data_IF_941561256660
#
_entry.id   IF_941561256660
#
_cell.length_a   1.000
_cell.length_b   1.000
_cell.length_c   1.000
_cell.angle_alpha   90.00
_cell.angle_beta   90.00
_cell.angle_gamma   90.00
#
_symmetry.space_group_name_H-M   'P 1'
#
loop_
_entity.id
_entity.type
_entity.pdbx_description
1 polymer ?
2 non-polymer ?
3 non-polymer ?
4 water ?
#
# COMPACT_ATOMS: atom_id res chain seq x y z
N UNK A 1 -13.56 -10.40 -6.65
CA UNK A 1 -13.02 -9.80 -7.87
C UNK A 1 -13.01 -8.30 -7.74
N UNK A 2 -12.06 -7.65 -8.40
CA UNK A 2 -11.97 -6.20 -8.38
C UNK A 2 -12.91 -5.59 -9.39
N UNK A 3 -13.37 -4.38 -9.09
CA UNK A 3 -14.41 -3.76 -9.89
C UNK A 3 -14.11 -2.32 -10.28
N UNK A 4 -13.05 -1.73 -9.74
CA UNK A 4 -12.82 -0.31 -9.96
C UNK A 4 -11.61 0.00 -10.80
N UNK A 5 -11.80 0.90 -11.77
CA UNK A 5 -10.67 1.54 -12.43
C UNK A 5 -10.42 2.87 -11.74
N UNK A 6 -9.52 2.88 -10.76
CA UNK A 6 -9.23 4.09 -10.02
C UNK A 6 -8.47 5.07 -10.90
N UNK A 7 -8.83 6.36 -10.79
CA UNK A 7 -8.18 7.40 -11.56
C UNK A 7 -7.04 8.00 -10.75
N UNK A 8 -5.86 8.07 -11.35
CA UNK A 8 -4.70 8.62 -10.66
C UNK A 8 -4.78 10.14 -10.50
N UNK A 9 -4.13 10.64 -9.46
CA UNK A 9 -4.07 12.07 -9.23
C UNK A 9 -3.55 12.81 -10.44
N UNK A 10 -4.27 13.86 -10.85
CA UNK A 10 -3.77 14.76 -11.87
C UNK A 10 -2.52 15.46 -11.34
N UNK A 11 -1.45 15.39 -12.11
CA UNK A 11 -0.20 16.00 -11.70
C UNK A 11 0.51 15.25 -10.58
N UNK A 12 0.24 13.95 -10.44
CA UNK A 12 0.94 13.11 -9.47
C UNK A 12 2.45 13.30 -9.54
N UNK A 13 3.06 13.51 -8.38
CA UNK A 13 4.50 13.72 -8.29
C UNK A 13 5.18 12.44 -7.85
N UNK A 14 5.67 11.69 -8.82
CA UNK A 14 6.21 10.36 -8.54
C UNK A 14 7.48 10.40 -7.68
N UNK A 15 8.35 11.38 -7.92
CA UNK A 15 9.59 11.43 -7.15
C UNK A 15 9.33 11.72 -5.68
N UNK A 16 8.30 12.50 -5.41
CA UNK A 16 7.92 12.84 -4.04
C UNK A 16 7.29 11.65 -3.32
N UNK A 17 6.46 10.89 -4.02
CA UNK A 17 5.82 9.73 -3.43
C UNK A 17 6.82 8.58 -3.22
N UNK A 18 7.60 8.30 -4.27
CA UNK A 18 8.59 7.22 -4.28
C UNK A 18 9.94 7.75 -3.82
N UNK A 19 9.96 8.28 -2.60
CA UNK A 19 11.15 8.97 -2.09
C UNK A 19 11.97 8.16 -1.09
N UNK A 20 11.49 6.94 -0.81
CA UNK A 20 12.20 6.04 0.10
C UNK A 20 11.67 6.03 1.51
N UNK A 21 10.72 6.90 1.80
CA UNK A 21 10.16 7.03 3.15
C UNK A 21 8.98 6.05 3.34
N UNK A 22 8.45 5.99 4.55
CA UNK A 22 7.37 5.08 4.89
C UNK A 22 6.02 5.79 4.89
N UNK A 23 4.99 5.04 4.46
CA UNK A 23 3.60 5.44 4.55
C UNK A 23 2.86 4.45 5.45
N UNK A 24 2.04 4.96 6.37
CA UNK A 24 1.24 4.12 7.25
C UNK A 24 -0.20 4.13 6.79
N UNK A 25 -0.85 2.96 6.71
CA UNK A 25 -2.28 2.94 6.48
C UNK A 25 -2.99 3.36 7.77
N UNK A 26 -3.84 4.38 7.68
CA UNK A 26 -4.60 4.81 8.86
C UNK A 26 -6.08 4.44 8.78
N UNK A 27 -6.59 4.32 7.56
CA UNK A 27 -8.00 3.99 7.35
C UNK A 27 -8.12 3.23 6.05
N UNK A 28 -9.04 2.26 5.97
CA UNK A 28 -9.19 1.52 4.73
C UNK A 28 -10.64 1.15 4.45
N UNK A 29 -10.94 0.95 3.17
CA UNK A 29 -12.27 0.58 2.72
C UNK A 29 -12.13 -0.63 1.80
N UNK A 30 -12.57 -1.78 2.29
CA UNK A 30 -12.51 -3.02 1.54
C UNK A 30 -13.85 -3.18 0.87
N UNK A 31 -13.87 -3.31 -0.46
CA UNK A 31 -15.15 -3.42 -1.16
C UNK A 31 -15.72 -4.83 -1.07
N UNK A 32 -14.89 -5.78 -0.65
CA UNK A 32 -15.33 -7.16 -0.51
C UNK A 32 -14.96 -7.70 0.86
N UNK A 33 -15.56 -7.15 1.93
CA UNK A 33 -15.26 -7.53 3.31
C UNK A 33 -15.91 -8.85 3.70
N UNK A 39 -8.57 -7.50 10.55
CA UNK A 39 -8.45 -6.08 10.88
C UNK A 39 -6.99 -5.60 10.90
N UNK A 40 -6.20 -6.14 9.98
CA UNK A 40 -4.77 -5.87 9.87
C UNK A 40 -4.35 -4.39 9.93
N UNK A 41 -3.21 -4.16 10.56
CA UNK A 41 -2.36 -2.98 10.39
C UNK A 41 -1.47 -3.20 9.17
N UNK A 42 -1.18 -2.10 8.48
CA UNK A 42 -0.33 -2.19 7.31
C UNK A 42 0.44 -0.90 7.09
N UNK A 43 1.62 -1.04 6.51
CA UNK A 43 2.43 0.11 6.14
C UNK A 43 3.29 -0.29 4.94
N UNK A 44 3.85 0.70 4.26
CA UNK A 44 4.69 0.41 3.10
C UNK A 44 5.77 1.46 2.98
N UNK A 45 6.90 1.08 2.40
CA UNK A 45 7.87 2.07 1.95
C UNK A 45 7.82 2.08 0.43
N UNK A 46 7.92 3.25 -0.17
CA UNK A 46 7.93 3.38 -1.61
C UNK A 46 9.16 4.18 -2.00
N UNK A 47 9.95 3.68 -2.94
CA UNK A 47 11.15 4.38 -3.31
C UNK A 47 11.67 3.94 -4.66
N UNK A 48 12.88 4.37 -4.97
CA UNK A 48 13.53 3.96 -6.21
C UNK A 48 14.85 3.31 -5.84
N UNK A 49 15.20 2.24 -6.55
CA UNK A 49 16.49 1.59 -6.35
C UNK A 49 17.04 1.23 -7.72
N UNK A 50 18.19 1.82 -8.05
CA UNK A 50 18.78 1.62 -9.38
C UNK A 50 17.79 1.92 -10.51
N UNK A 51 17.02 2.99 -10.35
CA UNK A 51 16.12 3.42 -11.40
C UNK A 51 14.83 2.65 -11.51
N UNK A 52 14.65 1.65 -10.63
CA UNK A 52 13.41 0.88 -10.62
C UNK A 52 12.52 1.39 -9.48
N UNK A 53 11.20 1.51 -9.74
CA UNK A 53 10.24 1.81 -8.68
C UNK A 53 10.06 0.57 -7.82
N UNK A 54 10.15 0.76 -6.50
CA UNK A 54 10.04 -0.36 -5.56
C UNK A 54 9.06 -0.05 -4.44
N UNK A 55 8.40 -1.08 -3.93
CA UNK A 55 7.64 -0.95 -2.69
C UNK A 55 7.95 -2.11 -1.77
N UNK A 56 8.03 -1.81 -0.48
CA UNK A 56 8.15 -2.85 0.54
C UNK A 56 6.91 -2.75 1.41
N UNK A 57 6.30 -3.89 1.70
CA UNK A 57 5.04 -3.90 2.43
C UNK A 57 5.19 -4.62 3.75
N UNK A 58 4.36 -4.21 4.71
CA UNK A 58 4.27 -4.83 6.03
C UNK A 58 2.81 -5.01 6.39
N UNK A 59 2.43 -6.23 6.75
CA UNK A 59 1.10 -6.53 7.27
C UNK A 59 1.27 -7.14 8.67
N UNK A 60 0.44 -6.71 9.61
CA UNK A 60 0.46 -7.24 10.97
C UNK A 60 -0.97 -7.37 11.48
N UNK A 61 -1.35 -8.56 11.92
CA UNK A 61 -2.66 -8.77 12.54
C UNK A 61 -2.46 -8.71 14.04
N UNK A 62 -2.98 -7.66 14.69
CA UNK A 62 -2.74 -7.44 16.12
C UNK A 62 -3.41 -8.48 17.03
N UNK A 63 -4.29 -9.31 16.46
CA UNK A 63 -4.94 -10.36 17.24
C UNK A 63 -4.22 -11.69 17.08
N UNK A 64 -4.06 -12.14 15.84
CA UNK A 64 -3.49 -13.46 15.57
C UNK A 64 -1.98 -13.43 15.60
N UNK A 65 -1.40 -12.24 15.41
CA UNK A 65 0.04 -12.05 15.34
C UNK A 65 0.61 -12.39 13.96
N UNK A 66 -0.25 -12.79 13.02
CA UNK A 66 0.23 -13.06 11.67
C UNK A 66 0.95 -11.82 11.15
N UNK A 67 2.16 -12.02 10.66
CA UNK A 67 3.01 -10.92 10.23
C UNK A 67 3.71 -11.32 8.95
N UNK A 68 3.68 -10.46 7.94
CA UNK A 68 4.44 -10.76 6.73
C UNK A 68 4.92 -9.51 6.02
N UNK A 69 6.04 -9.65 5.35
CA UNK A 69 6.65 -8.59 4.57
C UNK A 69 6.70 -8.99 3.11
N UNK A 70 6.65 -7.99 2.24
CA UNK A 70 6.80 -8.24 0.81
C UNK A 70 7.65 -7.16 0.17
N UNK A 71 8.31 -7.50 -0.93
CA UNK A 71 9.02 -6.52 -1.73
C UNK A 71 8.53 -6.66 -3.18
N UNK A 72 8.37 -5.53 -3.87
CA UNK A 72 7.93 -5.56 -5.27
C UNK A 72 8.66 -4.55 -6.13
N UNK A 73 8.88 -4.92 -7.39
CA UNK A 73 9.21 -3.94 -8.42
C UNK A 73 7.90 -3.51 -9.06
N UNK A 74 7.73 -2.21 -9.20
CA UNK A 74 6.52 -1.67 -9.82
C UNK A 74 6.74 -1.41 -11.30
N UNK A 75 5.84 -1.92 -12.11
CA UNK A 75 5.85 -1.63 -13.54
C UNK A 75 4.83 -0.55 -13.83
N UNK A 76 5.17 0.34 -14.75
CA UNK A 76 4.33 1.50 -15.02
C UNK A 76 3.23 1.19 -16.03
N UNK A 77 1.99 1.51 -15.68
CA UNK A 77 0.90 1.46 -16.65
C UNK A 77 0.61 2.86 -17.18
N UNK A 78 0.64 3.84 -16.28
CA UNK A 78 0.51 5.25 -16.61
C UNK A 78 0.93 6.01 -15.36
N UNK A 79 0.96 7.33 -15.43
CA UNK A 79 1.44 8.10 -14.28
C UNK A 79 0.52 7.85 -13.08
N UNK A 80 1.09 7.35 -11.99
CA UNK A 80 0.32 7.06 -10.81
C UNK A 80 -0.41 5.71 -10.78
N UNK A 81 -0.21 4.87 -11.81
CA UNK A 81 -0.86 3.57 -11.87
C UNK A 81 0.15 2.49 -12.21
N UNK A 82 0.29 1.51 -11.31
CA UNK A 82 1.36 0.52 -11.36
C UNK A 82 0.86 -0.91 -11.19
N UNK A 83 1.64 -1.85 -11.71
CA UNK A 83 1.41 -3.27 -11.52
C UNK A 83 2.64 -3.84 -10.82
N UNK A 84 2.43 -4.56 -9.72
CA UNK A 84 3.52 -4.99 -8.86
C UNK A 84 3.52 -6.50 -8.61
N UNK A 85 4.57 -7.18 -9.05
CA UNK A 85 4.79 -8.58 -8.69
C UNK A 85 5.45 -8.65 -7.32
N UNK A 86 4.80 -9.28 -6.35
CA UNK A 86 5.36 -9.32 -5.01
C UNK A 86 6.13 -10.60 -4.70
N UNK A 87 7.17 -10.47 -3.90
CA UNK A 87 7.79 -11.64 -3.31
C UNK A 87 7.72 -11.51 -1.80
N UNK A 88 7.32 -12.59 -1.15
CA UNK A 88 7.24 -12.58 0.30
C UNK A 88 8.64 -12.77 0.85
N UNK A 89 9.02 -11.93 1.80
CA UNK A 89 10.35 -11.95 2.39
C UNK A 89 10.25 -11.90 3.91
N UNK A 90 11.32 -12.26 4.60
CA UNK A 90 11.38 -11.96 6.02
C UNK A 90 11.79 -10.48 6.18
N UNK A 91 11.88 -10.00 7.41
CA UNK A 91 12.14 -8.58 7.64
C UNK A 91 13.49 -8.16 7.11
N UNK A 92 14.37 -9.13 6.90
CA UNK A 92 15.72 -8.86 6.42
C UNK A 92 15.85 -8.88 4.90
N UNK A 93 14.77 -9.23 4.21
CA UNK A 93 14.80 -9.35 2.77
C UNK A 93 15.08 -10.74 2.23
N UNK A 94 15.20 -11.74 3.12
CA UNK A 94 15.40 -13.11 2.69
C UNK A 94 14.11 -13.65 2.07
N UNK A 95 14.21 -14.26 0.88
CA UNK A 95 13.04 -14.67 0.13
C UNK A 95 12.37 -15.90 0.72
N UNK A 96 11.06 -15.78 0.95
CA UNK A 96 10.25 -16.89 1.46
C UNK A 96 9.32 -17.45 0.40
N UNK A 97 8.79 -16.58 -0.46
CA UNK A 97 8.01 -17.01 -1.61
C UNK A 97 8.41 -16.18 -2.82
N UNK A 98 8.90 -16.84 -3.85
CA UNK A 98 9.40 -16.16 -5.04
C UNK A 98 8.28 -15.50 -5.86
N UNK A 99 8.66 -14.52 -6.66
CA UNK A 99 7.75 -13.92 -7.63
C UNK A 99 7.16 -15.00 -8.53
N UNK A 100 5.88 -14.89 -8.80
CA UNK A 100 5.23 -15.79 -9.75
C UNK A 100 4.11 -15.04 -10.48
N UNK A 101 3.87 -15.44 -11.72
CA UNK A 101 2.98 -14.74 -12.65
C UNK A 101 1.60 -14.37 -12.10
N UNK A 102 0.98 -15.27 -11.35
CA UNK A 102 -0.38 -15.05 -10.85
C UNK A 102 -0.46 -14.39 -9.49
N UNK A 103 0.59 -13.65 -9.13
CA UNK A 103 0.73 -13.03 -7.83
C UNK A 103 1.16 -11.61 -8.05
N UNK A 104 0.21 -10.68 -8.08
CA UNK A 104 0.53 -9.28 -8.27
C UNK A 104 -0.56 -8.40 -7.69
N UNK A 105 -0.24 -7.14 -7.44
CA UNK A 105 -1.31 -6.18 -7.15
C UNK A 105 -1.18 -5.00 -8.08
N UNK A 106 -2.29 -4.36 -8.36
CA UNK A 106 -2.23 -3.05 -8.98
C UNK A 106 -2.30 -1.99 -7.88
N UNK A 107 -1.79 -0.81 -8.18
CA UNK A 107 -1.63 0.23 -7.20
C UNK A 107 -1.86 1.55 -7.91
N UNK A 108 -2.86 2.32 -7.47
CA UNK A 108 -3.14 3.63 -8.07
C UNK A 108 -3.13 4.71 -7.00
N UNK A 109 -2.34 5.76 -7.22
CA UNK A 109 -2.32 6.88 -6.28
C UNK A 109 -3.33 7.92 -6.74
N UNK A 110 -4.46 7.99 -6.02
CA UNK A 110 -5.57 8.88 -6.38
C UNK A 110 -5.35 10.30 -5.89
N UNK A 111 -4.61 10.43 -4.79
CA UNK A 111 -4.28 11.74 -4.22
C UNK A 111 -3.01 11.58 -3.40
N UNK A 112 -2.10 12.54 -3.47
CA UNK A 112 -0.96 12.54 -2.54
C UNK A 112 -0.47 13.96 -2.32
N UNK A 113 0.01 14.22 -1.11
CA UNK A 113 0.74 15.44 -0.84
C UNK A 113 1.92 15.10 0.05
N UNK A 114 2.50 16.08 0.72
CA UNK A 114 3.70 15.79 1.49
C UNK A 114 3.46 14.89 2.72
N UNK A 115 2.23 14.81 3.20
CA UNK A 115 2.00 14.05 4.43
C UNK A 115 0.95 12.96 4.31
N UNK A 116 0.21 12.92 3.20
CA UNK A 116 -0.99 12.09 3.12
C UNK A 116 -1.21 11.56 1.72
N UNK A 117 -2.00 10.49 1.61
CA UNK A 117 -2.33 9.95 0.29
C UNK A 117 -3.60 9.13 0.36
N UNK A 118 -4.26 9.02 -0.79
CA UNK A 118 -5.36 8.08 -0.98
C UNK A 118 -4.96 7.14 -2.11
N UNK A 119 -4.96 5.84 -1.83
CA UNK A 119 -4.63 4.87 -2.86
C UNK A 119 -5.72 3.84 -3.07
N UNK A 120 -5.72 3.24 -4.26
CA UNK A 120 -6.52 2.06 -4.54
C UNK A 120 -5.57 0.91 -4.87
N UNK A 121 -5.91 -0.29 -4.39
CA UNK A 121 -5.14 -1.47 -4.75
C UNK A 121 -6.07 -2.63 -5.05
N UNK A 122 -5.68 -3.44 -6.02
CA UNK A 122 -6.39 -4.68 -6.32
C UNK A 122 -5.39 -5.84 -6.26
N UNK A 123 -5.63 -6.79 -5.35
CA UNK A 123 -4.71 -7.91 -5.15
C UNK A 123 -5.14 -9.13 -5.95
N UNK A 124 -4.18 -9.77 -6.62
CA UNK A 124 -4.37 -11.05 -7.27
C UNK A 124 -3.37 -12.02 -6.66
N UNK A 125 -3.86 -13.13 -6.11
CA UNK A 125 -2.96 -14.08 -5.48
C UNK A 125 -3.50 -15.47 -5.71
N UNK A 126 -2.77 -16.24 -6.52
CA UNK A 126 -3.14 -17.61 -6.81
C UNK A 126 -4.56 -17.73 -7.33
N UNK A 127 -5.31 -18.67 -6.79
CA UNK A 127 -6.69 -18.86 -7.20
C UNK A 127 -7.67 -18.24 -6.20
N UNK A 128 -7.19 -17.24 -5.47
CA UNK A 128 -8.04 -16.53 -4.53
C UNK A 128 -8.90 -15.50 -5.28
N UNK A 129 -10.08 -15.22 -4.75
CA UNK A 129 -10.95 -14.20 -5.32
C UNK A 129 -10.98 -12.98 -4.40
N UNK A 130 -10.24 -11.96 -4.78
CA UNK A 130 -10.08 -10.78 -3.92
C UNK A 130 -10.72 -9.52 -4.52
N UNK A 131 -10.98 -8.53 -3.68
CA UNK A 131 -11.67 -7.32 -4.10
C UNK A 131 -10.87 -6.04 -3.97
N UNK A 132 -11.50 -4.92 -4.31
CA UNK A 132 -10.82 -3.63 -4.27
C UNK A 132 -10.56 -3.22 -2.85
N UNK A 133 -9.48 -2.49 -2.63
CA UNK A 133 -9.17 -1.90 -1.34
C UNK A 133 -8.75 -0.45 -1.54
N UNK A 134 -9.39 0.48 -0.84
CA UNK A 134 -8.91 1.86 -0.78
C UNK A 134 -8.24 2.09 0.55
N UNK A 135 -7.16 2.87 0.56
CA UNK A 135 -6.48 3.16 1.82
C UNK A 135 -6.09 4.62 1.91
N UNK A 136 -6.34 5.20 3.09
CA UNK A 136 -5.78 6.49 3.42
C UNK A 136 -4.45 6.26 4.11
N UNK A 137 -3.41 6.94 3.61
CA UNK A 137 -2.05 6.82 4.13
C UNK A 137 -1.62 8.12 4.78
N UNK A 138 -0.72 8.01 5.75
CA UNK A 138 -0.08 9.19 6.34
C UNK A 138 1.40 8.91 6.58
N UNK A 139 2.22 9.95 6.51
CA UNK A 139 3.64 9.83 6.85
C UNK A 139 3.83 9.60 8.35
N UNK A 140 2.82 9.92 9.14
CA UNK A 140 2.89 9.73 10.58
C UNK A 140 1.94 8.65 11.05
N UNK A 141 2.49 7.72 11.84
CA UNK A 141 1.75 6.60 12.37
C UNK A 141 0.48 7.07 13.06
N UNK A 142 -0.65 6.44 12.74
CA UNK A 142 -1.91 6.72 13.42
C UNK A 142 -2.38 8.19 13.38
N UNK A 143 -1.90 8.99 12.42
CA UNK A 143 -2.31 10.38 12.33
C UNK A 143 -3.75 10.49 11.88
N UNK A 144 -4.51 11.38 12.48
CA UNK A 144 -5.88 11.62 12.05
C UNK A 144 -5.88 12.20 10.64
N UNK A 145 -6.83 11.75 9.82
CA UNK A 145 -6.92 12.20 8.45
C UNK A 145 -7.24 13.70 8.37
N UNK A 146 -6.42 14.43 7.63
CA UNK A 146 -6.63 15.85 7.44
C UNK A 146 -7.64 16.19 6.36
N UNK A 147 -7.92 17.48 6.23
CA UNK A 147 -8.96 17.94 5.34
C UNK A 147 -8.67 17.66 3.87
N UNK A 148 -7.40 17.73 3.47
CA UNK A 148 -7.08 17.50 2.06
C UNK A 148 -7.40 16.07 1.63
N UNK A 149 -6.91 15.08 2.37
CA UNK A 149 -7.18 13.71 1.97
C UNK A 149 -8.67 13.35 2.15
N UNK A 150 -9.32 13.88 3.18
CA UNK A 150 -10.74 13.61 3.35
C UNK A 150 -11.55 14.21 2.18
N UNK A 151 -11.15 15.39 1.72
CA UNK A 151 -11.81 15.97 0.57
C UNK A 151 -11.58 15.11 -0.68
N UNK A 152 -10.37 14.56 -0.83
CA UNK A 152 -10.08 13.69 -1.96
C UNK A 152 -10.94 12.42 -1.92
N UNK A 153 -11.18 11.90 -0.71
CA UNK A 153 -12.06 10.74 -0.58
C UNK A 153 -13.46 11.11 -1.12
N UNK A 154 -13.96 12.27 -0.70
CA UNK A 154 -15.26 12.73 -1.18
C UNK A 154 -15.25 12.91 -2.69
N UNK A 155 -14.19 13.53 -3.22
CA UNK A 155 -14.13 13.84 -4.65
C UNK A 155 -14.06 12.57 -5.50
N UNK A 156 -13.63 11.47 -4.89
CA UNK A 156 -13.61 10.16 -5.54
C UNK A 156 -14.97 9.49 -5.46
N UNK A 157 -15.93 10.21 -4.89
CA UNK A 157 -17.29 9.70 -4.67
C UNK A 157 -17.33 8.54 -3.68
N UNK A 158 -16.48 8.64 -2.65
CA UNK A 158 -16.48 7.67 -1.57
C UNK A 158 -16.89 8.35 -0.28
N UNK A 159 -17.46 7.56 0.64
CA UNK A 159 -17.94 8.05 1.91
C UNK A 159 -16.93 7.69 3.00
N UNK A 160 -16.26 8.69 3.55
CA UNK A 160 -15.19 8.41 4.49
C UNK A 160 -15.67 7.69 5.77
N UNK A 161 -16.93 7.89 6.15
CA UNK A 161 -17.43 7.24 7.36
C UNK A 161 -17.51 5.73 7.21
N UNK A 162 -17.44 5.23 5.97
CA UNK A 162 -17.48 3.79 5.73
C UNK A 162 -16.11 3.14 5.94
N UNK A 163 -15.04 3.95 5.94
CA UNK A 163 -13.70 3.42 6.16
C UNK A 163 -13.52 2.90 7.58
N UNK A 164 -12.64 1.90 7.72
CA UNK A 164 -12.27 1.34 9.02
C UNK A 164 -10.92 1.91 9.45
N UNK A 165 -10.84 2.39 10.68
CA UNK A 165 -9.60 2.95 11.21
C UNK A 165 -8.69 1.84 11.74
N UNK A 166 -7.39 2.01 11.55
CA UNK A 166 -6.42 1.10 12.14
C UNK A 166 -5.77 1.75 13.36
N UNK A 167 -6.15 2.99 13.63
CA UNK A 167 -5.41 3.81 14.59
C UNK A 167 -5.57 3.33 16.03
N UNK A 168 -6.68 2.64 16.30
CA UNK A 168 -6.99 2.19 17.65
C UNK A 168 -6.52 0.76 17.88
N UNK A 169 -5.92 0.16 16.86
CA UNK A 169 -5.32 -1.15 17.01
C UNK A 169 -3.94 -1.01 17.67
N UNK A 170 -3.61 -1.96 18.53
CA UNK A 170 -2.30 -1.95 19.15
C UNK A 170 -1.26 -2.37 18.13
N UNK A 171 -0.98 -1.47 17.17
CA UNK A 171 -0.06 -1.70 16.05
C UNK A 171 1.35 -1.20 16.36
N UNK A 172 2.36 -1.96 15.95
CA UNK A 172 3.74 -1.51 15.99
C UNK A 172 4.28 -1.75 14.60
N UNK A 173 5.26 -0.93 14.19
CA UNK A 173 5.79 -0.98 12.84
C UNK A 173 7.31 -0.94 12.84
N UNK A 174 7.95 -1.80 12.05
CA UNK A 174 9.40 -1.74 11.92
C UNK A 174 9.74 -0.89 10.71
N UNK A 175 9.72 0.43 10.89
CA UNK A 175 9.97 1.30 9.76
C UNK A 175 11.40 1.17 9.22
N UNK A 176 12.36 0.84 10.08
CA UNK A 176 13.73 0.64 9.62
C UNK A 176 13.82 -0.54 8.65
N UNK A 177 13.13 -1.63 8.94
CA UNK A 177 13.16 -2.77 8.03
C UNK A 177 12.51 -2.42 6.70
N UNK A 178 11.40 -1.69 6.74
CA UNK A 178 10.71 -1.32 5.51
C UNK A 178 11.60 -0.51 4.60
N UNK A 179 12.28 0.47 5.18
CA UNK A 179 13.17 1.31 4.38
C UNK A 179 14.32 0.48 3.78
N UNK A 180 14.89 -0.41 4.57
CA UNK A 180 16.01 -1.21 4.10
C UNK A 180 15.59 -2.23 3.04
N UNK A 181 14.33 -2.66 3.09
CA UNK A 181 13.84 -3.64 2.12
C UNK A 181 13.79 -3.11 0.71
N UNK A 182 13.83 -1.79 0.55
CA UNK A 182 13.63 -1.23 -0.78
C UNK A 182 14.66 -1.70 -1.81
N UNK A 183 15.79 -2.21 -1.34
CA UNK A 183 16.87 -2.63 -2.23
C UNK A 183 16.83 -4.12 -2.50
N UNK A 184 15.86 -4.82 -1.91
CA UNK A 184 15.84 -6.29 -1.92
C UNK A 184 15.01 -6.88 -3.06
X LIG B 1 -2.24 -9.84 1.64
X LIG B 1 -5.24 -7.28 4.45
X LIG B 1 -3.28 -3.17 2.79
X LIG B 1 -0.92 -5.70 -0.60
X LIG B 1 -3.22 -9.51 2.54
X LIG B 1 -4.02 -10.44 3.29
X LIG B 1 -4.85 -9.74 4.06
X LIG B 1 -4.59 -8.34 3.84
X LIG B 1 -5.90 -10.33 5.03
X LIG B 1 -3.94 -11.98 3.18
X LIG B 1 -4.57 -12.41 1.86
X LIG B 1 -4.62 -13.91 1.77
X LIG B 1 -3.59 -14.52 1.38
X LIG B 1 -5.68 -14.51 2.09
X LIG B 1 -4.95 -5.95 4.29
X LIG B 1 -5.50 -4.84 5.05
X LIG B 1 -4.96 -3.73 4.58
X LIG B 1 -4.03 -4.06 3.52
X LIG B 1 -6.54 -4.95 6.19
X LIG B 1 -5.18 -2.28 5.06
X LIG B 1 -5.20 -2.02 6.38
X LIG B 1 -2.52 -3.49 1.68
X LIG B 1 -1.88 -2.54 0.79
X LIG B 1 -1.24 -3.24 -0.16
X LIG B 1 -1.44 -4.64 0.13
X LIG B 1 -1.97 -0.99 0.93
X LIG B 1 -0.38 -2.74 -1.36
X LIG B 1 0.21 -1.56 -1.37
X LIG B 1 -1.00 -7.02 -0.24
X LIG B 1 -0.22 -8.07 -0.85
X LIG B 1 -0.63 -9.34 -0.15
X LIG B 1 -1.61 -8.96 0.81
X LIG B 1 0.83 -7.94 -1.98
X LIG B 1 -0.08 -10.76 -0.42
X LIG B 1 1.30 -10.86 0.21
X LIG B 1 1.86 -12.25 0.11
X LIG B 1 3.10 -12.36 0.01
X LIG B 1 1.10 -13.25 0.08
X LIG B 1 -3.59 -8.22 2.89
X LIG B 1 -4.05 -5.43 3.38
X LIG B 1 -2.22 -4.76 1.26
X LIG B 1 -1.81 -7.58 0.76
X LIG B 1 -2.93 -6.49 2.05
X LIG C 1 -7.73 -6.55 -0.35
X LIG C 1 -7.00 -7.82 -0.27
X LIG C 1 -7.99 -8.96 -0.01
X LIG C 1 -9.04 -9.00 -0.65
X LIG C 1 -5.93 -7.75 0.83
X LIG C 1 -4.63 -6.50 0.55
X LIG C 1 -7.77 -9.84 0.81
#
# INVERSE_FOLDING_TARGET
ACTKNAIAQTGFNKDKYFNGDVWYVTDYLDLEPDDVPKRYCAALAAGTASGKLKEALYHYDPKTQDTFYDVSELQVESLGKYTANFKKVDKNGNVKVAVTAGNYYTFTVMYADDSSALIHTCLHKGNKDLGDLYAVLNRNKDAAAGDKVKSAVSAATLEFSKFISTKENNCAYDNDSLKSLLTK
HEM CHA CHB CHC CHD C1A C2A C3A C4A CMA CAA CBA CGA O1A O2A C1B C2B C3B C4B CMB CAB CBB C1C C2C C3C C4C CMC CAC CBC C1D C2D C3D C4D CMD CAD CBD CGD O1D O2D NA NB NC ND FE
CYS N CA C O CB SG OXT
#
